data_IF_502808654962
#
_entry.id   IF_502808654962
#
_cell.length_a   1.000
_cell.length_b   1.000
_cell.length_c   1.000
_cell.angle_alpha   90.00
_cell.angle_beta   90.00
_cell.angle_gamma   90.00
#
_symmetry.space_group_name_H-M   'P 1'
#
loop_
_entity.id
_entity.type
_entity.pdbx_description
1 polymer ?
#
# COMPACT_ATOMS: atom_id res chain seq x y z
N UNK A 1 8.08 -32.15 38.69
CA UNK A 1 9.10 -30.89 38.70
C UNK A 1 9.12 -30.47 37.14
N UNK A 2 9.15 -29.44 37.02
CA UNK A 2 8.85 -28.60 35.95
C UNK A 2 10.23 -27.92 35.28
N UNK A 3 10.46 -27.99 34.12
CA UNK A 3 11.22 -27.34 33.09
C UNK A 3 12.67 -27.89 32.65
N UNK A 4 12.99 -28.14 32.00
CA UNK A 4 12.93 -26.79 30.72
C UNK A 4 13.22 -27.21 29.05
N UNK A 5 12.16 -27.16 28.00
CA UNK A 5 12.53 -26.83 27.11
C UNK A 5 12.07 -25.26 26.93
N UNK A 6 13.88 -25.39 26.13
CA UNK A 6 14.27 -23.79 25.51
C UNK A 6 13.48 -23.78 24.66
N UNK A 7 12.35 -23.16 24.42
CA UNK A 7 12.02 -22.40 23.26
C UNK A 7 13.16 -21.36 22.78
N UNK A 8 13.77 -22.08 22.06
CA UNK A 8 14.63 -20.39 20.98
C UNK A 8 13.45 -19.17 20.67
N UNK A 9 13.57 -18.36 21.02
CA UNK A 9 12.74 -17.47 20.29
C UNK A 9 13.59 -16.65 19.39
N UNK A 10 13.32 -17.07 18.40
CA UNK A 10 14.05 -16.84 17.06
C UNK A 10 13.57 -14.99 17.12
N UNK A 11 14.11 -14.27 17.28
CA UNK A 11 14.43 -13.13 17.24
C UNK A 11 14.71 -12.35 15.89
N UNK A 12 13.09 -12.57 14.96
CA UNK A 12 13.73 -12.09 13.85
C UNK A 12 13.72 -10.35 13.30
N UNK A 13 15.73 -10.00 13.79
CA UNK A 13 15.86 -8.61 13.35
C UNK A 13 16.05 -8.34 12.05
N UNK A 14 14.45 -8.10 11.77
CA UNK A 14 14.90 -7.41 9.99
C UNK A 14 15.78 -6.02 10.31
N UNK A 15 16.56 -6.02 8.96
CA UNK A 15 17.20 -4.36 9.50
C UNK A 15 16.33 -3.63 8.48
N UNK A 16 15.44 -3.35 9.37
CA UNK A 16 13.85 -2.42 9.34
C UNK A 16 14.29 -1.11 8.53
N UNK A 17 15.45 -0.58 9.06
CA UNK A 17 15.65 0.46 8.54
C UNK A 17 16.87 0.40 6.69
N UNK A 18 16.55 -0.81 5.81
CA UNK A 18 17.01 -0.91 4.84
C UNK A 18 17.08 0.37 4.20
N UNK A 19 18.20 0.34 3.45
CA UNK A 19 19.08 1.39 3.06
C UNK A 19 17.63 1.30 1.50
N UNK A 20 17.33 2.81 2.04
CA UNK A 20 16.40 2.99 0.62
C UNK A 20 17.12 3.35 -0.64
N UNK A 21 17.04 2.95 -1.74
CA UNK A 21 17.51 2.44 -2.84
C UNK A 21 16.83 3.91 -3.58
N UNK A 22 17.39 5.12 -4.09
CA UNK A 22 17.12 6.11 -4.67
C UNK A 22 17.55 6.26 -6.27
N UNK A 23 16.49 6.38 -7.36
CA UNK A 23 16.57 5.76 -8.77
C UNK A 23 16.43 6.66 -8.98
N UNK A 24 17.18 7.90 -9.72
CA UNK A 24 16.79 8.59 -11.03
C UNK A 24 17.41 8.69 -12.26
N UNK A 25 16.07 8.91 -12.87
CA UNK A 25 16.74 8.59 -14.67
C UNK A 25 15.97 10.11 -14.97
N UNK A 26 16.96 10.46 -16.04
CA UNK A 26 16.27 11.76 -16.95
C UNK A 26 16.61 11.41 -18.05
N UNK A 27 15.31 11.95 -19.01
CA UNK A 27 15.01 11.80 -20.30
C UNK A 27 14.87 12.76 -21.10
N UNK A 28 14.65 13.44 -22.12
CA UNK A 28 14.02 14.59 -22.76
C UNK A 28 12.56 14.71 -22.60
N UNK A 29 11.99 13.60 -22.05
CA UNK A 29 10.50 13.18 -22.25
C UNK A 29 9.96 12.85 -20.56
N UNK A 30 10.64 12.34 -20.43
CA UNK A 30 10.37 11.67 -18.82
C UNK A 30 11.28 12.28 -17.62
N UNK A 31 11.25 12.28 -16.36
CA UNK A 31 11.52 11.98 -14.68
C UNK A 31 11.19 11.20 -14.00
N UNK A 32 12.10 10.24 -14.06
CA UNK A 32 11.88 9.14 -12.64
C UNK A 32 12.42 9.56 -11.17
N UNK A 33 11.81 9.26 -10.50
CA UNK A 33 12.43 9.49 -9.10
C UNK A 33 11.75 8.09 -8.21
N UNK A 34 12.71 7.21 -8.30
CA UNK A 34 12.25 6.12 -7.85
C UNK A 34 12.78 5.93 -5.97
N UNK A 35 11.69 6.24 -4.63
CA UNK A 35 12.42 5.42 -3.60
C UNK A 35 11.77 4.04 -2.91
N UNK A 36 12.47 3.44 -3.22
CA UNK A 36 11.52 1.70 -2.34
C UNK A 36 13.01 1.11 -1.31
N UNK A 37 12.88 0.33 -0.02
CA UNK A 37 13.38 -0.31 0.67
C UNK A 37 14.35 -1.36 -0.09
N UNK A 38 14.96 -1.45 0.77
CA UNK A 38 16.15 -2.76 0.41
C UNK A 38 16.32 -3.68 2.04
N UNK A 39 15.70 -4.55 2.09
CA UNK A 39 16.01 -5.27 3.60
C UNK A 39 17.03 -6.34 3.28
N UNK A 40 17.82 -6.55 4.82
CA UNK A 40 18.70 -7.24 4.94
C UNK A 40 18.40 -8.35 5.86
N UNK A 41 18.82 -9.43 5.76
CA UNK A 41 18.52 -10.98 6.75
C UNK A 41 18.15 -12.27 6.11
N UNK A 42 17.55 -13.04 6.96
CA UNK A 42 16.99 -14.02 6.40
C UNK A 42 15.62 -13.30 5.72
N UNK A 43 14.88 -14.31 4.88
CA UNK A 43 13.92 -13.83 4.13
C UNK A 43 13.44 -12.62 3.51
N UNK A 44 14.42 -11.38 3.50
CA UNK A 44 14.43 -10.64 2.48
C UNK A 44 14.63 -10.39 0.68
N UNK A 45 14.87 -11.83 0.63
CA UNK A 45 14.97 -11.79 -1.01
C UNK A 45 13.80 -11.78 -1.48
N UNK A 46 12.27 -12.17 -0.90
CA UNK A 46 11.35 -12.51 -2.06
C UNK A 46 10.86 -10.53 -1.80
N UNK A 47 11.00 -10.10 -0.56
CA UNK A 47 10.80 -8.25 -0.43
C UNK A 47 11.33 -7.52 -1.40
N UNK A 48 12.91 -7.99 -1.59
CA UNK A 48 13.56 -7.06 -2.44
C UNK A 48 13.33 -7.48 -3.76
N UNK A 49 13.08 -8.87 -4.23
CA UNK A 49 12.51 -8.97 -5.94
C UNK A 49 11.09 -8.38 -6.00
N UNK A 50 10.18 -8.36 -4.89
CA UNK A 50 8.73 -7.81 -5.17
C UNK A 50 8.65 -6.21 -5.67
N UNK A 51 10.16 -4.95 -4.57
CA UNK A 51 10.22 -3.54 -4.64
C UNK A 51 10.71 -3.52 -6.17
N UNK A 52 11.91 -4.52 -6.46
CA UNK A 52 12.78 -4.34 -7.65
C UNK A 52 11.94 -3.95 -8.78
N UNK A 53 10.75 -5.24 -9.11
CA UNK A 53 9.87 -5.65 -9.96
C UNK A 53 8.88 -4.49 -9.76
N UNK A 54 8.66 -4.10 -9.15
CA UNK A 54 7.48 -2.97 -8.87
C UNK A 54 8.27 -1.71 -9.45
N UNK A 55 8.96 -1.19 -9.27
CA UNK A 55 10.24 -0.24 -10.03
C UNK A 55 10.64 -0.78 -11.15
N UNK A 56 10.76 -1.69 -11.63
CA UNK A 56 11.00 -1.59 -12.92
C UNK A 56 9.60 -1.85 -13.77
N UNK A 57 8.21 -2.27 -13.43
CA UNK A 57 7.65 -2.07 -14.03
C UNK A 57 6.85 -0.82 -14.46
N UNK A 58 7.29 0.50 -13.55
CA UNK A 58 7.03 1.08 -13.55
C UNK A 58 7.89 2.21 -14.33
N UNK A 59 9.50 1.82 -14.49
CA UNK A 59 10.26 2.15 -15.78
C UNK A 59 9.37 2.07 -16.81
N UNK A 60 8.87 0.54 -16.88
CA UNK A 60 8.58 0.31 -18.21
C UNK A 60 7.38 1.21 -18.76
N UNK A 61 6.34 1.51 -17.58
CA UNK A 61 4.93 2.25 -17.78
C UNK A 61 5.47 3.43 -18.27
N UNK A 62 6.80 4.17 -17.97
CA UNK A 62 7.00 5.38 -18.42
C UNK A 62 7.99 5.57 -19.34
N UNK A 63 8.53 4.10 -19.89
CA UNK A 63 8.91 4.43 -21.76
C UNK A 63 7.50 4.21 -22.10
N UNK A 64 6.76 3.36 -22.32
CA UNK A 64 5.32 3.64 -23.14
C UNK A 64 5.30 5.05 -23.52
N UNK A 65 4.72 5.88 -22.09
CA UNK A 65 4.30 6.92 -21.98
C UNK A 65 5.13 8.00 -22.88
N UNK A 66 6.59 8.00 -22.38
CA UNK A 66 7.34 8.81 -23.45
C UNK A 66 6.82 8.73 -24.77
N UNK A 67 7.63 7.67 -25.24
CA UNK A 67 7.62 6.91 -27.14
C UNK A 67 5.84 7.84 -27.56
N UNK A 68 4.64 7.51 -26.65
CA UNK A 68 3.74 7.99 -26.95
C UNK A 68 3.37 9.83 -27.27
N UNK A 69 4.09 10.24 -26.20
CA UNK A 69 4.48 12.15 -25.98
C UNK A 69 5.99 12.51 -26.69
N UNK A 70 5.90 12.27 -28.06
CA UNK A 70 7.38 12.12 -28.59
C UNK A 70 7.46 13.70 -29.33
N UNK A 71 6.34 15.04 -28.63
CA UNK A 71 6.26 16.04 -29.18
C UNK A 71 6.92 17.10 -28.26
N UNK A 72 8.12 17.54 -29.22
CA UNK A 72 9.27 18.33 -28.34
C UNK A 72 9.32 19.54 -27.81
N UNK A 73 7.80 20.14 -27.71
CA UNK A 73 7.10 21.08 -26.65
C UNK A 73 6.83 21.17 -25.45
N UNK A 74 6.59 19.81 -24.98
CA UNK A 74 5.80 19.21 -23.74
C UNK A 74 6.80 19.11 -22.50
N UNK A 75 6.69 19.57 -21.62
CA UNK A 75 7.51 19.22 -20.37
C UNK A 75 7.45 18.32 -19.82
N UNK A 76 8.36 18.02 -19.46
CA UNK A 76 8.57 16.61 -19.62
C UNK A 76 7.95 15.81 -17.85
N UNK A 77 7.15 14.43 -18.27
CA UNK A 77 6.54 14.01 -17.54
C UNK A 77 7.26 13.02 -15.98
N UNK A 78 6.71 14.15 -14.98
CA UNK A 78 7.40 13.79 -13.91
C UNK A 78 6.33 12.77 -12.59
N UNK A 79 7.51 11.53 -13.01
CA UNK A 79 6.90 10.35 -11.48
C UNK A 79 7.52 10.62 -10.87
N UNK A 80 6.90 10.73 -9.46
CA UNK A 80 7.54 10.21 -7.99
C UNK A 80 7.24 9.17 -7.77
N UNK A 81 7.82 7.57 -7.20
CA UNK A 81 7.50 7.04 -6.23
C UNK A 81 7.81 7.00 -4.59
N UNK A 82 7.20 7.29 -4.10
CA UNK A 82 8.02 6.88 -2.80
C UNK A 82 7.44 5.47 -2.05
N UNK A 83 8.08 5.35 -0.56
CA UNK A 83 7.35 3.82 -0.14
C UNK A 83 7.85 4.39 1.46
N UNK A 84 6.49 3.33 2.14
CA UNK A 84 6.77 3.42 3.56
C UNK A 84 6.48 2.10 3.90
N UNK A 85 7.23 1.76 5.07
CA UNK A 85 7.15 0.17 5.75
C UNK A 85 6.59 0.10 6.65
N UNK A 86 5.80 -0.42 7.38
CA UNK A 86 5.62 -0.56 8.59
C UNK A 86 5.29 -2.33 8.91
N UNK A 87 5.48 -2.16 10.14
CA UNK A 87 6.26 -4.24 10.93
C UNK A 87 5.88 -4.35 12.31
N UNK A 88 5.13 -5.38 12.09
CA UNK A 88 4.93 -6.36 13.62
C UNK A 88 5.78 -7.07 14.09
N UNK A 89 5.68 -7.75 14.89
CA UNK A 89 6.67 -9.03 15.22
C UNK A 89 6.41 -9.89 14.41
N UNK A 90 5.20 -10.39 13.47
CA UNK A 90 5.24 -11.53 12.53
C UNK A 90 4.98 -11.04 11.11
N UNK A 91 4.49 -10.13 10.50
CA UNK A 91 4.03 -9.07 9.70
C UNK A 91 4.82 -8.07 9.39
N UNK A 92 5.44 -7.77 7.65
CA UNK A 92 5.47 -6.44 7.27
C UNK A 92 3.92 -6.05 6.31
N UNK A 93 4.69 -4.70 6.13
CA UNK A 93 3.37 -4.02 5.55
C UNK A 93 4.33 -3.04 4.27
N UNK A 94 4.11 -3.20 3.23
CA UNK A 94 5.13 -2.18 2.44
C UNK A 94 3.72 -1.37 1.39
N UNK A 95 4.15 -0.15 1.48
CA UNK A 95 3.47 0.57 0.71
C UNK A 95 3.89 1.76 -0.60
N UNK A 96 3.44 1.43 -1.52
CA UNK A 96 4.03 2.72 -1.99
C UNK A 96 3.03 3.48 -3.22
N UNK A 97 3.59 4.75 -2.73
CA UNK A 97 2.59 5.56 -3.65
C UNK A 97 3.36 6.46 -4.57
N UNK A 98 2.53 6.04 -5.71
CA UNK A 98 3.02 7.01 -6.94
C UNK A 98 2.25 8.05 -7.60
N UNK A 99 2.88 9.43 -7.79
CA UNK A 99 2.24 10.26 -8.43
C UNK A 99 3.32 10.66 -9.60
N UNK A 100 2.03 11.67 -10.69
CA UNK A 100 2.63 12.27 -12.02
C UNK A 100 2.62 13.97 -11.33
N UNK A 101 4.01 14.28 -11.47
CA UNK A 101 3.75 15.47 -11.07
C UNK A 101 3.44 16.43 -9.87
N UNK A 102 2.15 16.72 -9.88
CA UNK A 102 1.96 17.55 -8.82
C UNK A 102 0.60 17.00 -8.63
N UNK A 103 -0.02 15.67 -9.11
CA UNK A 103 -1.21 15.17 -9.09
C UNK A 103 -1.25 14.26 -7.59
N UNK A 104 -2.01 14.06 -7.29
CA UNK A 104 -2.54 13.14 -6.13
C UNK A 104 -1.74 11.54 -6.49
N UNK A 105 -1.67 11.36 -5.48
CA UNK A 105 -0.68 9.86 -5.77
C UNK A 105 -1.87 8.54 -5.76
N UNK A 106 -1.68 7.43 -6.42
CA UNK A 106 -2.30 6.40 -6.38
C UNK A 106 -0.81 5.38 -5.39
N UNK A 107 -2.12 4.70 -4.79
CA UNK A 107 -1.46 4.06 -3.61
C UNK A 107 -1.30 2.46 -3.67
N UNK A 108 -0.03 1.80 -3.74
CA UNK A 108 -0.42 0.27 -3.71
C UNK A 108 0.06 -0.15 -2.29
N UNK A 109 -0.68 -1.44 -1.88
CA UNK A 109 0.37 -2.15 -0.71
C UNK A 109 0.33 -3.62 -0.98
N UNK A 110 1.05 -4.18 -0.11
CA UNK A 110 0.93 -5.00 0.24
C UNK A 110 1.63 -5.95 1.17
N UNK A 111 0.92 -6.71 2.17
CA UNK A 111 1.40 -7.51 3.39
C UNK A 111 2.13 -8.76 3.79
N UNK A 112 3.41 -8.78 4.12
CA UNK A 112 3.95 -10.02 3.93
C UNK A 112 3.87 -10.76 5.42
N UNK A 113 4.31 -11.76 5.23
CA UNK A 113 4.50 -12.63 6.79
C UNK A 113 5.93 -13.08 7.03
N UNK A 114 6.68 -12.41 8.07
CA UNK A 114 7.80 -12.33 8.39
C UNK A 114 8.40 -13.91 8.54
N UNK A 115 7.42 -14.69 8.64
CA UNK A 115 7.14 -16.20 9.25
C UNK A 115 7.95 -17.10 8.17
N UNK A 116 7.49 -16.58 6.81
CA UNK A 116 7.55 -17.53 5.94
C UNK A 116 7.71 -16.71 4.05
N UNK A 117 7.85 -15.33 4.51
CA UNK A 117 8.12 -14.27 3.16
C UNK A 117 7.28 -14.26 2.20
N UNK A 118 5.98 -14.45 2.62
CA UNK A 118 4.94 -14.96 1.37
C UNK A 118 3.68 -13.44 2.24
N UNK A 119 2.92 -13.13 0.72
CA UNK A 119 1.76 -12.35 0.86
C UNK A 119 0.57 -12.55 1.97
N UNK A 120 0.41 -12.29 2.39
CA UNK A 120 -1.10 -13.00 3.50
C UNK A 120 -1.99 -11.77 2.82
N UNK A 121 -3.32 -12.41 2.90
CA UNK A 121 -4.65 -12.07 2.22
C UNK A 121 -5.45 -11.66 3.43
N UNK A 122 -6.08 -10.31 2.58
CA UNK A 122 -7.12 -9.62 4.04
C UNK A 122 -8.10 -10.51 4.56
N UNK A 123 -8.39 -11.24 3.48
CA UNK A 123 -10.06 -12.17 4.09
C UNK A 123 -9.27 -13.36 5.13
N UNK A 124 -7.86 -13.96 4.39
CA UNK A 124 -7.21 -14.81 5.82
C UNK A 124 -6.98 -14.10 6.91
N UNK A 125 -6.19 -13.02 7.18
CA UNK A 125 -5.71 -12.30 8.29
C UNK A 125 -7.25 -11.73 8.83
N UNK A 126 -8.12 -11.37 8.73
CA UNK A 126 -9.32 -10.75 8.87
C UNK A 126 -10.43 -12.10 9.23
N UNK A 127 -10.25 -13.37 8.29
CA UNK A 127 -11.62 -14.51 8.38
C UNK A 127 -12.48 -13.71 8.05
N UNK A 128 -13.00 -12.01 7.48
CA UNK A 128 -14.04 -11.90 7.61
C UNK A 128 -14.65 -11.94 5.80
N UNK A 129 -15.34 -12.15 5.40
CA UNK A 129 -16.29 -12.26 3.74
C UNK A 129 -16.23 -10.85 3.44
N UNK A 130 -15.86 -10.84 1.95
CA UNK A 130 -16.18 -9.41 1.45
C UNK A 130 -17.07 -8.54 1.81
N UNK A 131 -18.27 -9.53 1.78
CA UNK A 131 -20.04 -8.77 2.19
C UNK A 131 -19.62 -7.89 3.71
N UNK A 132 -18.84 -8.62 4.65
CA UNK A 132 -18.91 -7.95 5.95
C UNK A 132 -17.48 -7.16 5.62
N UNK A 133 -17.04 -6.83 5.32
CA UNK A 133 -15.64 -5.73 4.76
C UNK A 133 -16.41 -4.84 3.97
N UNK A 134 -17.48 -5.13 2.98
CA UNK A 134 -17.98 -3.97 2.75
C UNK A 134 -19.14 -3.47 3.50
N UNK A 135 -19.81 -4.29 4.44
CA UNK A 135 -20.70 -3.51 5.20
C UNK A 135 -20.33 -2.49 6.46
N UNK A 136 -18.97 -3.20 7.01
CA UNK A 136 -18.19 -2.38 7.15
C UNK A 136 -17.32 -0.62 6.88
N UNK A 137 -17.15 -0.70 5.82
CA UNK A 137 -16.81 0.45 5.05
C UNK A 137 -17.59 1.00 4.95
N UNK A 138 -19.43 0.59 4.56
CA UNK A 138 -20.11 1.40 4.20
C UNK A 138 -20.87 2.32 5.58
N UNK A 139 -20.70 1.52 6.93
CA UNK A 139 -21.12 2.09 8.17
C UNK A 139 -19.99 3.03 8.56
N UNK A 140 -18.61 2.44 8.20
CA UNK A 140 -17.64 3.68 8.50
C UNK A 140 -17.68 5.31 7.41
N UNK A 141 -18.71 4.80 6.54
CA UNK A 141 -18.49 5.87 5.48
C UNK A 141 -19.96 6.99 6.28
N UNK A 142 -20.98 6.12 6.23
CA UNK A 142 -22.00 6.78 7.26
C UNK A 142 -21.70 7.51 8.39
N UNK A 143 -21.24 7.12 9.32
CA UNK A 143 -20.56 7.48 10.69
C UNK A 143 -19.08 8.94 10.08
N UNK A 144 -18.81 8.63 9.12
CA UNK A 144 -17.82 10.07 8.39
C UNK A 144 -18.89 11.29 7.83
N UNK A 145 -19.45 10.72 7.48
CA UNK A 145 -20.72 12.04 7.10
C UNK A 145 -21.58 11.93 7.95
N UNK A 146 -22.30 11.73 8.91
CA UNK A 146 -23.20 12.60 10.09
C UNK A 146 -22.07 12.88 10.47
N UNK A 147 -20.74 12.98 10.95
CA UNK A 147 -19.85 13.90 11.62
C UNK A 147 -19.41 15.11 10.66
N UNK A 148 -19.55 14.97 9.55
CA UNK A 148 -18.80 15.91 8.73
C UNK A 148 -17.36 16.08 8.38
N UNK A 149 -16.74 14.70 8.42
CA UNK A 149 -15.36 14.49 8.75
C UNK A 149 -14.80 14.74 6.95
N UNK A 150 -15.86 14.17 6.25
CA UNK A 150 -15.45 13.94 5.00
C UNK A 150 -16.11 13.92 3.45
N UNK A 151 -16.33 14.57 2.52
CA UNK A 151 -17.60 14.64 1.54
C UNK A 151 -17.03 12.81 0.52
N UNK A 152 -18.29 12.42 -0.03
CA UNK A 152 -18.52 11.68 -0.43
C UNK A 152 -19.24 11.41 -1.62
N UNK A 153 -19.50 10.77 -3.02
CA UNK A 153 -20.67 10.96 -3.83
C UNK A 153 -21.36 10.20 -3.38
N UNK A 154 -22.97 11.17 -4.19
CA UNK A 154 -24.46 9.97 -3.62
C UNK A 154 -24.61 9.23 -3.81
N UNK A 155 -23.89 8.33 -4.23
CA UNK A 155 -23.89 6.93 -4.67
C UNK A 155 -22.64 6.52 -4.40
N UNK A 156 -22.04 6.63 -3.00
CA UNK A 156 -20.65 6.02 -2.28
C UNK A 156 -21.21 4.40 -2.14
N UNK A 157 -22.48 4.03 -1.69
CA UNK A 157 -22.16 2.44 -1.24
C UNK A 157 -22.19 1.70 -2.37
N UNK A 158 -22.79 1.76 -3.65
CA UNK A 158 -22.71 1.14 -4.67
C UNK A 158 -21.16 1.09 -5.32
N UNK A 159 -20.21 2.36 -5.22
CA UNK A 159 -18.89 2.81 -5.76
C UNK A 159 -18.09 1.63 -4.79
N UNK A 160 -18.42 1.96 -3.46
CA UNK A 160 -18.08 0.81 -1.93
C UNK A 160 -17.75 -0.71 -2.62
N UNK A 161 -19.22 -0.73 -3.31
CA UNK A 161 -19.10 -2.29 -3.86
C UNK A 161 -18.24 -2.77 -4.60
N UNK A 162 -18.51 -2.01 -5.84
CA UNK A 162 -17.62 -1.80 -7.21
C UNK A 162 -16.44 -1.48 -7.14
N UNK A 163 -15.82 -0.70 -6.68
CA UNK A 163 -14.32 -0.53 -6.01
C UNK A 163 -13.52 -0.90 -5.25
N UNK A 164 -14.44 -1.96 -4.30
CA UNK A 164 -13.50 -2.77 -3.03
C UNK A 164 -12.71 -3.92 -4.23
N UNK A 165 -11.34 -3.31 -3.21
CA UNK A 165 -10.61 -4.52 -4.05
C UNK A 165 -9.54 -4.76 -2.66
N UNK A 166 -9.36 -6.00 -2.82
CA UNK A 166 -9.04 -7.32 -1.57
C UNK A 166 -7.53 -6.48 -1.23
N UNK A 167 -6.96 -6.06 -2.11
CA UNK A 167 -5.58 -6.08 -2.49
C UNK A 167 -5.27 -4.31 -1.61
N UNK A 168 -5.97 -3.41 -1.61
CA UNK A 168 -5.69 -2.13 -1.72
C UNK A 168 -5.87 -2.23 0.36
N UNK A 169 -4.80 -3.00 0.95
CA UNK A 169 -4.88 -2.64 2.40
C UNK A 169 -3.34 -2.80 3.04
N UNK A 170 -2.88 -2.64 4.09
CA UNK A 170 -1.92 -2.38 5.10
C UNK A 170 -2.07 -2.08 6.27
N UNK A 171 -1.11 -2.66 7.16
CA UNK A 171 -0.90 -2.97 8.25
C UNK A 171 -0.81 -1.45 8.85
N UNK A 172 -1.36 -0.54 9.91
CA UNK A 172 -1.00 0.61 10.34
C UNK A 172 -1.02 0.63 11.50
N UNK A 173 -0.65 1.52 12.57
CA UNK A 173 -0.86 1.59 14.27
C UNK A 173 -2.01 0.95 14.87
N UNK A 174 -3.53 1.22 14.20
CA UNK A 174 -4.19 0.98 14.56
C UNK A 174 -5.07 -0.51 13.94
N UNK A 175 -4.84 -1.09 13.40
CA UNK A 175 -4.55 -2.35 13.07
C UNK A 175 -4.20 -2.45 11.56
N UNK A 176 -6.04 -2.82 11.36
CA UNK A 176 -6.08 -3.41 9.47
C UNK A 176 -6.53 -1.79 8.76
N UNK A 177 -5.72 -1.52 7.59
CA UNK A 177 -6.29 0.15 6.87
C UNK A 177 -6.31 -0.95 5.74
N UNK A 178 -7.58 -0.63 5.03
CA UNK A 178 -8.26 -0.45 3.67
C UNK A 178 -8.36 0.86 3.20
N UNK A 179 -7.85 0.66 1.97
CA UNK A 179 -8.25 2.30 1.32
C UNK A 179 -8.81 2.08 -0.27
N UNK A 180 -9.43 3.12 -0.76
CA UNK A 180 -9.58 3.55 -1.77
C UNK A 180 -8.78 5.04 -2.72
N UNK A 181 -8.67 4.46 -4.05
CA UNK A 181 -7.61 5.60 -4.95
C UNK A 181 -8.52 7.18 -4.78
N UNK A 182 -8.13 8.18 -5.27
CA UNK A 182 -8.57 9.56 -5.19
C UNK A 182 -9.75 8.90 -6.41
N UNK A 183 -10.69 9.46 -5.99
CA UNK A 183 -12.27 9.38 -7.04
C UNK A 183 -12.75 8.41 -6.98
N UNK A 184 -12.44 7.49 -6.33
CA UNK A 184 -13.56 6.07 -6.52
C UNK A 184 -14.44 6.22 -5.94
N UNK A 185 -14.37 6.86 -4.67
CA UNK A 185 -15.85 7.13 -3.75
C UNK A 185 -15.73 8.08 -3.43
N UNK A 186 -15.06 9.28 -3.27
CA UNK A 186 -14.88 10.73 -3.08
C UNK A 186 -14.66 11.31 -3.89
N UNK A 187 -14.45 12.89 -3.61
CA UNK A 187 -14.08 13.75 -4.91
C UNK A 187 -12.73 13.66 -4.89
N UNK A 188 -12.29 14.09 -5.78
CA UNK A 188 -9.87 13.72 -5.73
C UNK A 188 -9.46 14.62 -4.96
N UNK A 189 -10.20 16.03 -4.33
CA UNK A 189 -9.41 16.71 -3.36
C UNK A 189 -9.66 16.08 -2.09
N UNK A 190 -10.44 14.80 -1.90
CA UNK A 190 -10.32 14.15 -0.64
C UNK A 190 -9.56 13.13 -0.73
N UNK A 191 -8.76 13.06 -1.74
CA UNK A 191 -7.57 12.14 -2.01
C UNK A 191 -7.67 10.92 -1.47
N UNK A 192 -6.74 9.83 -0.98
CA UNK A 192 -6.84 8.30 -0.64
C UNK A 192 -8.02 8.45 0.48
N UNK A 193 -8.83 7.47 0.18
CA UNK A 193 -9.79 7.46 1.60
C UNK A 193 -9.40 5.73 2.36
N UNK A 194 -8.75 6.13 3.15
CA UNK A 194 -8.12 5.10 4.11
C UNK A 194 -9.16 5.24 5.34
N UNK A 195 -9.74 3.62 5.75
CA UNK A 195 -10.63 3.32 6.85
C UNK A 195 -9.63 2.39 7.70
N UNK A 196 -9.43 2.54 8.85
CA UNK A 196 -9.16 1.66 9.73
C UNK A 196 -10.53 0.78 10.17
N UNK A 197 -10.07 -0.71 10.43
CA UNK A 197 -10.70 -1.87 10.91
C UNK A 197 -10.04 -2.60 12.17
N UNK A 198 -10.38 -1.61 13.08
CA UNK A 198 -10.00 -2.23 14.78
C UNK A 198 -9.74 -3.75 14.21
N UNK A 199 -8.55 -4.12 14.77
CA UNK A 199 -8.32 -6.06 15.22
C UNK A 199 -9.50 -6.47 16.30
N UNK A 200 -9.52 -7.67 16.35
CA UNK A 200 -10.79 -7.72 17.06
C UNK A 200 -9.84 -8.00 18.08
N UNK A 201 -10.92 -7.46 19.22
CA UNK A 201 -10.51 -7.42 20.99
C UNK A 201 -9.94 -8.81 20.75
N UNK A 202 -8.92 -8.68 21.21
CA UNK A 202 -8.46 -10.42 21.96
C UNK A 202 -9.53 -10.33 23.49
N UNK A 203 -10.16 -11.30 23.06
CA UNK A 203 -10.87 -11.48 24.31
C UNK A 203 -10.19 -13.12 24.48
#
# INVERSE_FOLDING_TARGET
MLSQNGERKLSFSYDINGKHINNSSESAVTVLNLSYPLFKGWGSAKLNLYCSRFAAALKSYCRKISVSNNDSNRLPVIINMRSAVFTSEASLSLCFEVSQGRNLPYRFASVWSLKNGWPLSLIKVTGLSRRKLIEQLVLKTEERISRGLRIYYGDYKRLIHRRFNKDNWYLGDSGISIFFQPGEIAPVIEGIQVFSLEAPAQT
#
